data_IF_911964320474
#
_entry.id   IF_911964320474
#
_cell.length_a   1.000
_cell.length_b   1.000
_cell.length_c   1.000
_cell.angle_alpha   90.00
_cell.angle_beta   90.00
_cell.angle_gamma   90.00
#
_symmetry.space_group_name_H-M   'P 1'
#
loop_
_entity.id
_entity.type
_entity.pdbx_description
1 polymer ?
#
# COMPACT_ATOMS: atom_id res chain seq x y z
N UNK A 1 15.08 -1.52 -20.10
CA UNK A 1 13.33 -2.25 -19.88
C UNK A 1 13.82 -3.81 -19.89
N UNK A 2 13.16 -4.38 -19.08
CA UNK A 2 13.22 -6.07 -18.93
C UNK A 2 12.08 -6.18 -19.45
N UNK A 3 12.28 -7.37 -20.39
CA UNK A 3 11.14 -7.73 -21.22
C UNK A 3 9.97 -8.53 -20.06
N UNK A 4 8.73 -7.65 -20.39
CA UNK A 4 7.84 -8.37 -19.10
C UNK A 4 7.31 -9.74 -20.23
N UNK A 5 7.15 -10.93 -19.61
CA UNK A 5 6.81 -12.10 -20.66
C UNK A 5 5.35 -11.74 -20.90
N UNK A 6 4.88 -12.18 -21.45
CA UNK A 6 3.48 -12.01 -21.89
C UNK A 6 2.92 -13.70 -22.60
N UNK A 7 1.98 -13.68 -22.20
CA UNK A 7 0.64 -15.08 -21.70
C UNK A 7 -0.51 -14.95 -22.65
N UNK A 8 -0.90 -15.69 -23.66
CA UNK A 8 -1.90 -16.10 -24.18
C UNK A 8 -3.22 -16.79 -23.12
N UNK A 9 -4.00 -16.45 -22.88
CA UNK A 9 -5.60 -16.77 -22.37
C UNK A 9 -4.98 -18.32 -21.56
N UNK A 10 -4.79 -19.35 -22.39
CA UNK A 10 -4.66 -20.58 -22.40
C UNK A 10 -3.45 -20.44 -21.22
N UNK A 11 -2.25 -20.12 -21.55
CA UNK A 11 -1.22 -20.26 -20.75
C UNK A 11 -0.83 -19.64 -19.24
N UNK A 12 -1.72 -18.28 -19.46
CA UNK A 12 -1.76 -17.33 -18.28
C UNK A 12 -2.60 -18.34 -17.11
N UNK A 13 -3.83 -19.21 -17.70
CA UNK A 13 -4.76 -19.64 -16.79
C UNK A 13 -4.10 -20.87 -16.15
N UNK A 14 -3.39 -21.28 -16.74
CA UNK A 14 -2.37 -22.60 -16.88
C UNK A 14 -1.41 -22.46 -15.76
N UNK A 15 -0.47 -21.42 -15.90
CA UNK A 15 0.12 -20.67 -14.62
C UNK A 15 -0.38 -19.99 -13.53
N UNK A 16 -1.79 -19.53 -13.68
CA UNK A 16 -2.20 -19.35 -12.57
C UNK A 16 -3.34 -20.69 -11.97
N UNK A 17 -3.00 -21.92 -11.71
CA UNK A 17 -3.75 -23.26 -11.80
C UNK A 17 -5.07 -23.34 -12.44
N UNK A 18 -5.82 -21.99 -12.56
CA UNK A 18 -7.58 -21.63 -12.81
C UNK A 18 -7.47 -22.65 -14.42
N UNK A 19 -8.75 -22.65 -14.53
CA UNK A 19 -9.71 -22.62 -15.74
C UNK A 19 -9.56 -21.27 -16.59
N UNK A 20 -9.54 -21.51 -17.92
CA UNK A 20 -9.80 -20.54 -19.15
C UNK A 20 -10.99 -19.64 -18.62
N UNK A 21 -12.28 -20.75 -18.30
CA UNK A 21 -13.59 -20.55 -17.85
C UNK A 21 -13.52 -19.26 -17.05
N UNK A 22 -13.02 -19.93 -15.70
CA UNK A 22 -12.39 -19.04 -14.55
C UNK A 22 -11.55 -17.66 -15.03
N UNK A 23 -10.57 -17.54 -15.41
CA UNK A 23 -10.19 -16.45 -15.97
C UNK A 23 -11.18 -15.71 -16.69
N UNK A 24 -12.16 -16.14 -17.65
CA UNK A 24 -12.60 -15.39 -18.13
C UNK A 24 -13.93 -14.49 -17.69
N UNK A 25 -14.33 -15.47 -16.19
CA UNK A 25 -15.35 -15.17 -15.66
C UNK A 25 -14.95 -13.91 -14.57
N UNK A 26 -13.58 -14.15 -14.35
CA UNK A 26 -12.55 -13.08 -13.13
C UNK A 26 -12.41 -11.52 -14.15
N UNK A 27 -12.57 -11.43 -15.12
CA UNK A 27 -12.13 -10.59 -16.10
C UNK A 27 -13.65 -10.10 -16.45
N UNK A 28 -15.13 -10.47 -16.63
CA UNK A 28 -16.20 -10.52 -16.96
C UNK A 28 -16.33 -9.51 -15.48
N UNK A 29 -15.92 -9.77 -14.46
CA UNK A 29 -16.00 -9.00 -13.26
C UNK A 29 -15.25 -8.13 -12.95
N UNK A 30 -14.25 -7.38 -13.69
CA UNK A 30 -13.35 -6.29 -13.66
C UNK A 30 -12.22 -6.77 -12.42
N UNK A 31 -12.42 -8.10 -12.14
CA UNK A 31 -11.16 -8.62 -11.53
C UNK A 31 -9.48 -8.32 -11.41
N UNK A 32 -9.68 -8.59 -12.99
CA UNK A 32 -8.27 -8.54 -13.89
C UNK A 32 -8.37 -7.33 -14.98
N UNK A 33 -7.32 -6.45 -15.26
CA UNK A 33 -7.34 -5.60 -16.08
C UNK A 33 -7.73 -5.91 -17.28
N UNK A 34 -8.31 -5.41 -18.37
CA UNK A 34 -7.97 -5.61 -19.66
C UNK A 34 -6.89 -6.14 -20.41
N UNK A 35 -6.99 -7.14 -21.12
CA UNK A 35 -5.20 -7.66 -22.06
C UNK A 35 -5.14 -6.27 -22.72
N UNK A 36 -4.02 -6.38 -23.11
CA UNK A 36 -3.04 -5.61 -24.65
C UNK A 36 -4.07 -6.38 -25.71
N UNK A 37 -4.44 -5.88 -26.68
CA UNK A 37 -4.85 -6.93 -28.10
C UNK A 37 -4.06 -5.98 -28.81
N UNK A 38 -3.75 -7.19 -29.72
CA UNK A 38 -2.71 -7.06 -30.69
C UNK A 38 -3.15 -7.72 -31.97
N UNK A 39 -4.43 -7.27 -32.66
CA UNK A 39 -5.13 -7.71 -33.75
C UNK A 39 -6.79 -8.66 -32.79
N UNK A 40 -6.67 -10.05 -33.70
CA UNK A 40 -7.19 -10.94 -32.65
C UNK A 40 -7.03 -11.64 -31.09
N UNK A 41 -5.49 -11.42 -31.08
CA UNK A 41 -4.84 -11.87 -29.99
C UNK A 41 -4.88 -11.16 -28.73
N UNK A 42 -5.32 -11.43 -27.39
CA UNK A 42 -5.24 -10.83 -26.24
C UNK A 42 -4.00 -11.42 -25.55
N UNK A 43 -3.04 -10.05 -25.41
CA UNK A 43 -1.62 -10.84 -24.70
C UNK A 43 -1.93 -10.16 -23.05
N UNK A 44 -1.45 -11.31 -21.88
CA UNK A 44 -1.76 -10.66 -20.58
C UNK A 44 -0.02 -10.60 -20.40
N UNK A 45 0.75 -10.11 -19.34
CA UNK A 45 1.49 -9.66 -19.08
C UNK A 45 1.79 -10.49 -17.27
N UNK A 46 3.22 -10.65 -16.75
CA UNK A 46 3.22 -10.89 -15.24
C UNK A 46 2.25 -10.34 -14.62
N UNK A 47 1.71 -9.11 -15.03
CA UNK A 47 0.56 -8.40 -13.95
C UNK A 47 -0.72 -9.03 -13.75
N UNK A 48 -0.61 -9.46 -14.68
CA UNK A 48 -2.16 -9.98 -15.03
C UNK A 48 -2.24 -11.52 -13.99
N UNK A 49 -0.75 -12.69 -14.16
CA UNK A 49 -0.67 -13.46 -13.52
C UNK A 49 -0.59 -13.21 -12.04
N UNK A 50 0.28 -12.71 -11.51
CA UNK A 50 0.31 -11.63 -10.10
C UNK A 50 -0.72 -11.34 -9.30
N UNK A 51 -1.62 -10.75 -10.42
CA UNK A 51 -3.08 -10.72 -9.83
C UNK A 51 -4.02 -11.74 -9.44
N UNK A 52 -4.24 -12.61 -10.73
CA UNK A 52 -4.56 -14.02 -10.41
C UNK A 52 -4.62 -14.61 -9.09
N UNK A 53 -3.15 -14.82 -8.92
CA UNK A 53 -2.60 -15.42 -8.06
C UNK A 53 -3.08 -14.75 -6.48
N UNK A 54 -3.24 -13.40 -6.63
CA UNK A 54 -3.64 -12.52 -5.45
C UNK A 54 -5.09 -13.33 -5.46
N UNK A 55 -6.20 -12.94 -6.27
CA UNK A 55 -7.24 -13.52 -6.30
C UNK A 55 -7.32 -14.95 -5.32
N UNK A 56 -6.76 -16.21 -5.95
CA UNK A 56 -6.45 -17.57 -5.91
C UNK A 56 -6.67 -17.58 -4.14
N UNK A 57 -5.30 -17.07 -3.82
CA UNK A 57 -4.59 -16.80 -2.28
C UNK A 57 -6.03 -16.44 -1.28
N UNK A 58 -6.36 -15.38 -1.78
CA UNK A 58 -8.01 -14.35 -0.69
C UNK A 58 -9.22 -15.50 -0.67
N UNK A 59 -9.49 -16.20 -2.09
CA UNK A 59 -10.34 -17.41 -2.12
C UNK A 59 -10.05 -18.26 -1.12
N UNK A 60 -8.97 -18.87 -1.20
CA UNK A 60 -8.41 -20.32 -0.52
C UNK A 60 -8.43 -20.27 1.53
N UNK A 61 -8.52 -18.76 1.90
CA UNK A 61 -8.92 -18.25 2.93
C UNK A 61 -10.27 -17.97 3.20
N UNK A 62 -11.09 -17.90 2.45
CA UNK A 62 -12.33 -18.05 2.48
C UNK A 62 -12.98 -16.46 2.39
N UNK A 63 -12.95 -15.62 1.86
CA UNK A 63 -12.77 -14.40 1.32
C UNK A 63 -14.02 -14.35 0.17
N UNK A 64 -14.88 -13.84 -0.44
CA UNK A 64 -16.20 -14.05 -0.93
C UNK A 64 -15.47 -12.91 -2.77
N UNK A 65 -16.14 -13.70 -3.65
CA UNK A 65 -15.61 -12.94 -4.71
C UNK A 65 -15.63 -11.64 -5.15
N UNK A 66 -17.22 -11.30 -4.23
CA UNK A 66 -17.53 -9.88 -3.95
C UNK A 66 -16.29 -8.88 -3.83
N UNK A 67 -16.15 -9.21 -2.27
CA UNK A 67 -15.48 -8.41 -1.49
C UNK A 67 -13.80 -8.18 -2.06
N UNK A 68 -13.54 -9.22 -3.02
CA UNK A 68 -12.12 -9.47 -3.87
C UNK A 68 -12.75 -8.57 -5.01
N UNK A 69 -13.87 -8.15 -5.48
CA UNK A 69 -13.87 -7.16 -6.90
C UNK A 69 -14.09 -5.99 -6.34
N UNK A 70 -14.35 -5.55 -4.71
CA UNK A 70 -14.79 -4.33 -4.41
C UNK A 70 -13.28 -3.89 -3.87
N UNK A 71 -12.02 -4.97 -3.57
CA UNK A 71 -10.54 -5.03 -3.22
C UNK A 71 -9.80 -4.16 -4.66
N UNK A 72 -10.32 -5.32 -5.68
CA UNK A 72 -9.72 -4.96 -7.42
C UNK A 72 -10.30 -3.72 -7.37
N UNK A 73 -11.66 -3.02 -7.21
CA UNK A 73 -11.57 -1.62 -7.42
C UNK A 73 -10.99 -0.71 -7.21
N UNK A 74 -10.75 -0.88 -5.73
CA UNK A 74 -9.75 -0.01 -4.88
C UNK A 74 -8.54 0.09 -5.36
N UNK A 75 -8.10 -1.65 -5.56
CA UNK A 75 -6.49 -1.44 -6.47
C UNK A 75 -6.18 -0.89 -7.91
N UNK A 76 -7.50 -0.62 -8.48
CA UNK A 76 -7.33 0.05 -9.82
C UNK A 76 -7.70 1.51 -9.54
N UNK A 77 -8.29 2.33 -8.50
CA UNK A 77 -7.73 3.49 -7.91
C UNK A 77 -6.95 3.83 -7.00
N UNK A 78 -6.37 3.00 -6.86
CA UNK A 78 -4.90 3.19 -5.68
C UNK A 78 -3.68 3.19 -7.30
N UNK A 79 -4.01 4.57 -7.77
CA UNK A 79 -3.00 5.34 -9.07
C UNK A 79 -1.42 4.38 -8.40
N UNK A 80 -0.17 4.29 -9.21
CA UNK A 80 0.91 3.78 -8.68
C UNK A 80 1.42 4.76 -8.29
N UNK A 81 1.13 4.84 -6.82
CA UNK A 81 1.41 5.61 -5.59
C UNK A 81 3.03 5.86 -5.70
N UNK A 82 3.42 4.51 -6.29
CA UNK A 82 5.31 5.02 -6.29
C UNK A 82 5.43 5.77 -7.28
N UNK A 83 5.42 5.95 -8.30
CA UNK A 83 4.97 7.29 -9.55
C UNK A 83 4.61 8.22 -8.70
N UNK A 84 3.50 8.40 -7.89
CA UNK A 84 2.37 9.41 -7.42
C UNK A 84 3.26 9.98 -6.06
N UNK A 85 4.12 9.23 -5.87
CA UNK A 85 5.15 10.14 -3.86
C UNK A 85 5.94 10.75 -4.31
N UNK A 86 6.44 11.32 -5.85
CA UNK A 86 8.01 11.93 -6.31
C UNK A 86 9.13 10.94 -5.88
N UNK A 87 9.06 9.66 -5.59
CA UNK A 87 10.24 9.02 -5.26
C UNK A 87 11.48 9.01 -5.94
N UNK A 88 11.71 10.13 -6.78
CA UNK A 88 12.88 10.56 -7.76
C UNK A 88 13.78 10.45 -7.16
N UNK A 89 13.38 11.09 -5.67
CA UNK A 89 14.49 11.53 -4.26
C UNK A 89 14.03 10.34 -3.18
N UNK A 90 16.17 10.24 -2.56
CA UNK A 90 15.90 9.47 -1.69
C UNK A 90 15.15 9.39 -0.44
N UNK A 91 14.03 8.57 -0.53
CA UNK A 91 13.18 8.68 0.92
C UNK A 91 13.69 7.74 1.72
N UNK A 92 14.13 7.84 3.07
CA UNK A 92 13.95 6.75 3.93
C UNK A 92 13.37 5.30 4.28
N UNK A 93 12.15 5.72 3.64
CA UNK A 93 11.33 4.55 4.19
C UNK A 93 11.80 3.31 3.04
N UNK A 94 11.75 2.20 3.79
CA UNK A 94 11.93 1.06 2.61
C UNK A 94 10.54 0.12 2.17
N UNK A 95 10.41 0.44 1.29
CA UNK A 95 9.02 -0.53 0.20
C UNK A 95 9.93 -1.67 0.65
N UNK A 96 7.92 -2.61 0.89
CA UNK A 96 8.03 -3.64 1.12
C UNK A 96 7.49 -4.87 0.03
N UNK A 97 7.53 -5.43 -0.89
CA UNK A 97 6.40 -6.18 -1.98
C UNK A 97 6.17 -7.47 -0.99
N UNK A 98 4.95 -7.42 -0.63
CA UNK A 98 3.80 -8.52 -0.09
C UNK A 98 3.14 -9.10 -1.24
N UNK A 99 2.75 -10.11 -1.56
CA UNK A 99 1.67 -10.88 -1.47
C UNK A 99 0.42 -10.18 -1.31
N UNK A 100 -0.89 -10.48 -0.97
CA UNK A 100 -2.05 -10.54 -0.67
C UNK A 100 -2.18 -11.57 0.93
N UNK A 101 -1.63 -12.65 0.46
CA UNK A 101 -1.27 -13.77 1.87
C UNK A 101 -0.23 -13.12 2.51
N UNK A 102 0.74 -12.56 2.51
CA UNK A 102 1.40 -11.91 3.49
C UNK A 102 1.33 -10.79 4.09
N UNK A 103 -0.10 -10.25 3.30
CA UNK A 103 -0.59 -9.04 4.09
C UNK A 103 -2.00 -9.39 4.76
N UNK A 104 -2.36 -10.44 4.75
CA UNK A 104 -3.28 -11.02 5.53
C UNK A 104 -2.78 -11.47 6.87
N UNK A 105 -1.52 -12.24 6.72
CA UNK A 105 -0.86 -13.01 7.56
C UNK A 105 -0.27 -11.98 8.36
N UNK A 106 0.27 -10.21 7.86
CA UNK A 106 0.50 -9.38 9.29
C UNK A 106 -0.84 -9.07 10.04
N UNK A 107 -2.33 -8.69 9.22
CA UNK A 107 -2.78 -8.02 9.92
C UNK A 107 -4.38 -9.19 10.49
N UNK A 108 -3.74 -10.18 10.41
CA UNK A 108 -4.85 -11.49 11.18
C UNK A 108 -5.70 -11.62 10.34
N UNK A 109 -6.22 -11.55 9.14
CA UNK A 109 -7.40 -11.31 8.30
C UNK A 109 -8.37 -10.05 8.56
N UNK A 110 -7.95 -9.06 8.96
CA UNK A 110 -8.32 -8.01 9.13
C UNK A 110 -8.04 -6.95 7.91
N UNK A 111 -7.93 -7.87 6.45
CA UNK A 111 -7.80 -7.10 5.02
C UNK A 111 -9.09 -7.13 4.38
N UNK A 112 -9.54 -6.56 5.00
CA UNK A 112 -11.28 -6.25 4.74
C UNK A 112 -11.00 -5.29 3.41
N UNK A 113 -11.84 -5.61 2.26
CA UNK A 113 -11.93 -4.25 1.05
C UNK A 113 -11.85 -3.02 1.70
N UNK A 114 -12.81 -2.29 3.03
CA UNK A 114 -12.90 -1.40 3.99
C UNK A 114 -11.40 -0.85 3.81
N UNK A 115 -10.52 -1.46 4.88
CA UNK A 115 -9.15 -1.39 5.55
C UNK A 115 -8.15 -1.24 4.64
N UNK A 116 -8.34 -2.09 3.58
CA UNK A 116 -7.65 -1.91 2.03
C UNK A 116 -7.48 -0.62 1.41
N UNK A 117 -8.55 -0.34 1.16
CA UNK A 117 -9.31 1.06 0.77
C UNK A 117 -8.55 2.11 1.52
N UNK A 118 -8.87 2.23 2.78
CA UNK A 118 -8.53 2.83 3.46
C UNK A 118 -7.05 3.30 3.49
N UNK A 119 -6.42 1.83 3.78
CA UNK A 119 -4.49 2.28 3.30
C UNK A 119 -4.23 2.74 1.87
N UNK A 120 -4.78 2.56 0.98
CA UNK A 120 -4.58 2.73 -0.54
C UNK A 120 -4.88 4.64 -0.60
N UNK A 121 -5.70 5.09 0.01
CA UNK A 121 -6.43 6.27 0.24
C UNK A 121 -5.43 7.10 1.18
N UNK A 122 -4.39 6.21 1.86
CA UNK A 122 -3.50 7.05 2.89
C UNK A 122 -2.13 7.23 2.52
N UNK A 123 -2.52 6.18 0.87
CA UNK A 123 -0.92 5.78 0.64
C UNK A 123 -0.11 5.41 1.09
N UNK A 124 -0.32 4.66 1.84
CA UNK A 124 0.32 3.25 2.93
C UNK A 124 0.76 1.95 1.87
N UNK A 125 -0.08 1.52 1.23
CA UNK A 125 -0.25 0.49 0.01
C UNK A 125 -0.44 1.31 -1.04
N UNK A 126 0.37 0.54 -2.23
CA UNK A 126 0.49 1.10 -3.49
C UNK A 126 0.19 -0.44 -4.32
N UNK A 127 -0.16 -0.60 -5.64
CA UNK A 127 0.39 -1.64 -6.33
C UNK A 127 1.58 -1.18 -7.28
N UNK A 128 2.32 -2.74 -7.67
CA UNK A 128 3.33 -2.66 -8.46
C UNK A 128 2.94 -3.74 -9.26
N UNK A 129 2.75 -3.93 -10.65
CA UNK A 129 2.35 -5.09 -11.97
C UNK A 129 1.46 -5.81 -11.12
N UNK A 130 0.71 -6.14 -10.39
CA UNK A 130 -0.59 -6.59 -9.98
C UNK A 130 0.06 -7.47 -8.46
N UNK A 131 1.35 -7.14 -7.75
CA UNK A 131 1.32 -7.00 -6.57
C UNK A 131 1.17 -5.93 -5.59
N UNK A 132 1.34 -6.13 -4.14
CA UNK A 132 0.79 -5.10 -3.10
C UNK A 132 2.65 -4.66 -2.35
N UNK A 133 2.22 -3.29 -2.32
CA UNK A 133 3.83 -2.39 -1.89
C UNK A 133 3.10 -1.56 -1.01
N UNK A 134 3.84 -2.13 0.41
CA UNK A 134 3.36 -1.36 1.46
C UNK A 134 4.91 -0.25 1.11
N UNK A 135 4.76 1.07 1.65
CA UNK A 135 5.59 2.48 1.01
C UNK A 135 6.67 2.13 2.46
N UNK A 136 6.38 1.72 3.35
CA UNK A 136 7.31 1.65 4.77
C UNK A 136 6.87 0.35 5.21
N UNK A 137 7.73 -0.22 5.30
CA UNK A 137 8.42 -1.57 5.97
C UNK A 137 8.38 -1.03 7.83
N UNK A 138 8.41 -0.38 8.35
CA UNK A 138 8.28 0.55 9.47
C UNK A 138 7.16 0.59 10.04
N UNK A 139 6.56 1.49 9.01
CA UNK A 139 4.58 1.79 9.46
C UNK A 139 3.81 0.08 9.58
N UNK A 140 4.42 -0.59 8.61
CA UNK A 140 4.11 -2.18 8.30
C UNK A 140 4.16 -2.87 9.77
N UNK A 141 5.13 -2.91 10.22
CA UNK A 141 5.61 -3.55 11.52
C UNK A 141 4.65 -3.18 12.51
N UNK A 142 4.66 -1.96 12.71
CA UNK A 142 4.10 -1.02 14.12
C UNK A 142 2.50 -0.97 13.84
N UNK A 143 2.07 -1.02 12.24
CA UNK A 143 0.31 -1.62 12.47
C UNK A 143 0.36 -2.85 12.99
N UNK A 144 1.24 -3.49 12.26
CA UNK A 144 0.64 -4.82 12.75
C UNK A 144 0.88 -5.28 14.04
N UNK A 145 2.04 -4.72 14.88
CA UNK A 145 1.99 -4.68 16.62
C UNK A 145 0.38 -4.18 17.08
N UNK A 146 0.50 -3.32 16.90
CA UNK A 146 -0.97 -2.58 17.38
C UNK A 146 -2.42 -3.47 17.20
N UNK A 147 -2.53 -4.09 16.02
CA UNK A 147 -3.23 -5.15 15.82
C UNK A 147 -2.99 -6.32 16.70
N UNK A 148 -1.99 -6.71 16.89
CA UNK A 148 -1.44 -7.71 17.28
C UNK A 148 -1.92 -7.80 18.84
N UNK A 149 -1.79 -6.53 19.35
CA UNK A 149 -2.47 -6.22 20.92
C UNK A 149 -3.97 -6.17 20.73
N UNK A 150 -5.03 -6.04 19.87
CA UNK A 150 -6.14 -6.37 19.81
C UNK A 150 -6.86 -5.08 19.47
N UNK A 151 -6.03 -4.12 18.85
CA UNK A 151 -6.31 -2.66 17.93
C UNK A 151 -7.28 -3.12 16.65
N UNK A 152 -8.48 -3.09 17.03
CA UNK A 152 -9.24 -2.96 15.35
C UNK A 152 -8.33 -2.39 14.22
N UNK A 153 -7.91 -2.93 12.75
CA UNK A 153 -6.83 -2.34 11.60
C UNK A 153 -7.51 -1.09 11.22
N UNK A 154 -9.11 -1.47 11.52
CA UNK A 154 -9.49 -0.02 11.12
C UNK A 154 -9.47 1.53 12.12
N UNK A 155 -9.04 1.21 13.33
CA UNK A 155 -9.06 2.01 14.14
C UNK A 155 -7.42 2.45 14.24
N UNK A 156 -6.46 1.71 13.94
CA UNK A 156 -4.99 1.87 13.17
C UNK A 156 -5.08 2.81 12.20
N UNK A 157 -6.06 2.70 11.62
CA UNK A 157 -5.41 3.58 10.09
C UNK A 157 -6.65 4.64 10.26
N UNK A 158 -7.61 4.67 10.95
CA UNK A 158 -8.32 6.13 11.53
C UNK A 158 -7.30 6.94 12.32
N UNK A 159 -6.68 6.47 13.28
CA UNK A 159 -5.34 7.07 13.62
C UNK A 159 -4.38 7.56 13.15
N UNK A 160 -3.73 6.58 11.81
CA UNK A 160 -3.12 7.02 11.12
C UNK A 160 -3.24 8.05 9.89
N UNK A 161 -4.15 8.48 9.45
CA UNK A 161 -4.76 9.62 8.88
C UNK A 161 -3.99 10.81 9.65
N UNK A 162 -5.20 10.95 10.68
CA UNK A 162 -4.94 12.10 11.80
C UNK A 162 -3.59 12.42 12.05
N UNK A 163 -2.37 11.53 12.02
CA UNK A 163 -0.86 11.54 12.48
C UNK A 163 -0.67 12.05 11.00
N UNK A 164 -1.16 11.22 10.00
CA UNK A 164 -0.34 12.09 8.74
C UNK A 164 -0.73 13.37 8.40
N UNK A 165 -2.04 13.90 8.25
CA UNK A 165 -2.66 15.55 8.85
C UNK A 165 -1.52 16.46 9.46
N UNK A 166 -1.06 15.82 10.67
CA UNK A 166 -0.18 16.26 11.47
C UNK A 166 1.13 16.36 10.98
N UNK A 167 1.89 14.98 10.79
CA UNK A 167 2.87 15.25 10.16
C UNK A 167 3.11 16.15 8.71
N UNK A 168 1.92 16.32 7.57
CA UNK A 168 2.19 17.18 6.99
C UNK A 168 2.02 18.47 7.16
N UNK A 169 1.66 19.09 8.53
CA UNK A 169 1.60 20.48 8.86
C UNK A 169 2.99 20.71 9.67
N UNK A 170 3.39 19.54 9.86
CA UNK A 170 4.99 19.66 11.20
C UNK A 170 5.73 19.98 9.81
N UNK A 171 5.58 19.31 8.42
CA UNK A 171 6.36 19.51 7.48
C UNK A 171 6.29 21.02 7.28
N UNK A 172 5.46 21.34 6.63
CA UNK A 172 5.21 22.47 6.43
C UNK A 172 5.29 23.63 7.07
N UNK A 173 5.89 23.69 8.57
CA UNK A 173 6.61 24.27 9.71
C UNK A 173 8.00 24.30 9.50
N UNK A 174 8.47 23.51 9.43
CA UNK A 174 9.91 23.24 9.22
C UNK A 174 10.39 23.56 7.79
N UNK A 175 9.43 23.50 6.83
CA UNK A 175 10.11 24.35 5.66
C UNK A 175 9.92 25.84 5.30
N UNK A 176 8.34 26.19 6.05
CA UNK A 176 8.37 27.60 6.53
C UNK A 176 9.58 28.11 7.50
N UNK A 177 10.03 27.49 8.59
CA UNK A 177 11.07 28.18 9.02
C UNK A 177 12.13 28.35 8.17
N UNK A 178 12.83 27.49 7.39
CA UNK A 178 13.85 28.01 6.82
C UNK A 178 13.76 29.22 5.71
N UNK A 179 12.76 29.80 5.90
CA UNK A 179 12.33 31.06 5.28
C UNK A 179 13.59 32.01 5.36
N UNK A 180 14.77 32.09 4.06
CA UNK A 180 15.96 32.79 3.92
C UNK A 180 16.09 32.19 2.31
N UNK A 181 15.66 32.84 1.42
CA UNK A 181 16.61 33.19 -0.09
C UNK A 181 17.16 31.51 -0.57
N UNK A 182 16.36 31.68 -1.59
CA UNK A 182 17.28 30.22 -2.82
C UNK A 182 17.87 29.25 -2.28
N UNK A 183 17.04 28.18 -1.94
CA UNK A 183 17.41 26.86 -1.67
C UNK A 183 17.53 25.71 -2.75
N UNK A 184 18.57 24.87 -2.71
CA UNK A 184 19.00 23.61 -3.15
C UNK A 184 17.91 22.48 -2.72
N UNK A 185 18.28 21.84 -3.39
CA UNK A 185 17.49 20.58 -2.92
C UNK A 185 18.78 19.48 -1.73
N UNK A 186 19.23 19.81 -1.69
CA UNK A 186 20.60 19.66 -0.59
C UNK A 186 20.26 20.39 0.70
N UNK A 187 19.61 21.61 0.59
CA UNK A 187 19.31 22.09 1.89
C UNK A 187 17.89 21.44 2.51
N UNK A 188 17.36 20.97 1.75
CA UNK A 188 16.12 20.44 2.41
C UNK A 188 16.60 18.94 2.37
N UNK A 189 17.51 18.48 2.08
CA UNK A 189 17.87 17.20 3.11
C UNK A 189 18.66 17.19 4.50
N UNK A 190 19.42 18.36 4.32
CA UNK A 190 19.99 18.78 5.46
C UNK A 190 18.98 19.35 7.04
N UNK A 191 17.66 19.50 6.50
CA UNK A 191 16.33 19.57 7.25
C UNK A 191 15.93 18.78 8.38
N UNK A 192 15.90 17.48 7.19
CA UNK A 192 15.00 16.32 7.44
C UNK A 192 15.47 15.67 8.93
N UNK A 193 16.86 15.11 8.77
CA UNK A 193 17.21 14.65 10.26
C UNK A 193 17.37 15.46 11.59
N UNK A 194 17.16 16.74 11.75
CA UNK A 194 16.60 17.93 12.38
C UNK A 194 15.14 18.13 12.64
N UNK A 195 14.45 17.87 11.83
CA UNK A 195 12.74 17.51 11.96
C UNK A 195 12.61 16.51 12.66
N UNK A 196 13.24 15.66 11.84
CA UNK A 196 12.87 13.95 12.97
C UNK A 196 13.15 14.02 14.43
N UNK A 197 14.54 14.61 14.78
CA UNK A 197 14.93 14.38 16.14
C UNK A 197 13.88 15.52 16.82
N UNK A 198 13.55 16.53 16.43
CA UNK A 198 12.45 17.50 17.18
C UNK A 198 10.98 16.84 17.49
N UNK A 199 10.32 16.33 16.05
CA UNK A 199 9.32 15.59 16.23
C UNK A 199 9.12 14.42 17.29
N UNK A 200 10.32 13.48 17.36
CA UNK A 200 10.51 12.54 17.91
C UNK A 200 10.14 13.23 19.52
N UNK A 201 11.41 14.11 19.97
CA UNK A 201 11.35 14.61 21.20
C UNK A 201 10.21 14.63 21.74
N UNK A 202 9.45 15.97 21.03
CA UNK A 202 7.88 16.12 21.02
C UNK A 202 6.90 15.42 21.28
N UNK A 203 6.84 14.33 20.51
CA UNK A 203 6.06 13.05 20.53
C UNK A 203 6.20 12.44 22.10
N UNK A 204 7.31 11.67 21.95
CA UNK A 204 7.84 11.40 23.59
C UNK A 204 7.60 12.12 24.89
N UNK A 205 7.90 13.44 24.97
CA UNK A 205 7.52 14.22 26.29
C UNK A 205 5.83 14.83 26.33
N UNK A 206 5.12 14.74 24.75
CA UNK A 206 3.31 14.30 25.04
C UNK A 206 3.21 13.30 25.56
N UNK A 207 3.62 11.61 25.01
CA UNK A 207 3.10 10.93 25.50
C UNK A 207 3.48 10.49 27.01
N UNK A 208 4.29 11.07 27.62
CA UNK A 208 4.68 10.82 29.03
C UNK A 208 3.75 12.14 29.78
N UNK A 209 3.25 13.16 29.39
CA UNK A 209 2.46 13.93 29.82
C UNK A 209 0.90 13.40 29.89
N UNK A 210 0.86 12.50 28.80
CA UNK A 210 -0.42 12.10 28.66
C UNK A 210 -0.69 10.39 29.45
N UNK A 211 0.26 9.96 29.60
CA UNK A 211 0.57 8.63 30.56
C UNK A 211 0.34 8.62 32.24
N UNK A 212 1.31 10.01 32.24
CA UNK A 212 1.13 10.65 33.44
C UNK A 212 -0.06 11.15 34.24
N UNK A 213 -0.99 11.48 33.46
CA UNK A 213 -2.59 12.40 33.64
C UNK A 213 -3.68 10.85 33.12
N UNK A 214 -3.39 9.62 32.92
CA UNK A 214 -4.27 8.56 33.15
C UNK A 214 -3.41 7.18 34.50
N UNK A 215 -2.56 7.66 34.58
CA UNK A 215 -2.36 6.59 36.14
C UNK A 215 -2.51 7.34 37.45
N UNK A 216 -3.26 8.68 36.86
CA UNK A 216 -3.30 9.52 38.41
C UNK A 216 -4.80 9.23 38.82
#
# INVERSE_FOLDING_TARGET
>A
MADKREYRMEELAREAGITVRTLRFYRERKLIPPPRREGRIAWYDEDHLARLRTIAALLERGHTLNGIAELAEAFDHGRDVGELLGLGAPTEETPVRLSPEELADFFAGQDTPENLAAALDLGYLATDGGGLVHISRRLLEASAALVREGVPLADVLAAARRVREHADALAELFTTLTLGTDRTAEDLQRLRPLAKSVVEAELSMALDRRIGRLAK
#
